data_IF_837630460823
#
_entry.id   IF_837630460823
#
_cell.length_a   1.000
_cell.length_b   1.000
_cell.length_c   1.000
_cell.angle_alpha   90.00
_cell.angle_beta   90.00
_cell.angle_gamma   90.00
#
_symmetry.space_group_name_H-M   'P 1'
#
loop_
_entity.id
_entity.type
_entity.pdbx_description
1 polymer ?
#
# COMPACT_ATOMS: atom_id res chain seq x y z
N UNK A 1 12.21 40.64 19.28
CA UNK A 1 10.68 40.56 17.96
C UNK A 1 10.83 41.86 17.33
N UNK A 2 11.50 42.38 16.76
CA UNK A 2 11.78 42.84 15.51
C UNK A 2 11.65 41.76 14.31
N UNK A 3 13.34 40.87 14.47
CA UNK A 3 13.00 39.99 13.24
C UNK A 3 12.23 39.03 13.15
N UNK A 4 11.31 38.72 14.09
CA UNK A 4 9.96 37.55 14.30
C UNK A 4 8.76 38.23 12.89
N UNK A 5 8.52 39.94 13.47
CA UNK A 5 7.88 40.58 12.60
C UNK A 5 8.20 40.78 11.25
N UNK A 6 9.41 40.93 10.28
CA UNK A 6 10.09 40.88 9.05
C UNK A 6 9.88 39.24 8.91
N UNK A 7 10.31 38.65 9.29
CA UNK A 7 9.75 37.33 8.56
C UNK A 7 8.59 36.53 8.33
N UNK A 8 7.39 37.36 9.10
CA UNK A 8 6.19 37.07 9.26
C UNK A 8 5.41 37.63 8.17
N UNK A 9 6.16 38.75 7.89
CA UNK A 9 5.98 39.78 6.97
C UNK A 9 6.13 38.77 5.19
N UNK A 10 7.43 38.24 5.50
CA UNK A 10 7.80 37.57 4.34
C UNK A 10 7.15 36.08 3.74
N UNK A 11 6.94 35.84 5.04
CA UNK A 11 5.77 34.21 4.93
C UNK A 11 4.74 34.23 4.69
N UNK A 12 3.88 35.29 5.12
CA UNK A 12 2.58 35.97 4.87
C UNK A 12 2.52 36.17 3.75
N UNK A 13 3.50 36.89 2.57
CA UNK A 13 3.28 37.92 1.64
C UNK A 13 2.55 36.79 0.61
N UNK A 14 1.61 37.27 -0.19
CA UNK A 14 0.58 36.36 -1.06
C UNK A 14 1.88 35.78 -2.60
N UNK A 15 2.81 36.55 -2.46
CA UNK A 15 3.65 36.16 -3.55
C UNK A 15 4.80 35.03 -3.14
N UNK A 16 4.72 35.37 -1.83
CA UNK A 16 5.14 33.87 -1.15
C UNK A 16 4.55 32.72 -1.31
N UNK A 17 3.69 32.69 -0.91
CA UNK A 17 2.55 31.59 -0.85
C UNK A 17 1.86 31.49 -2.58
N UNK A 18 2.11 32.33 -3.27
CA UNK A 18 1.94 31.79 -4.88
C UNK A 18 2.75 30.69 -4.76
N UNK A 19 4.20 31.38 -4.79
CA UNK A 19 5.30 30.20 -5.42
C UNK A 19 5.32 29.46 -4.92
N UNK A 20 5.10 29.36 -2.91
CA UNK A 20 5.05 27.89 -2.42
C UNK A 20 3.99 26.83 -3.59
N UNK A 21 2.97 27.96 -3.25
CA UNK A 21 1.90 26.82 -4.01
C UNK A 21 2.64 26.41 -5.73
N UNK A 22 2.88 27.55 -6.36
CA UNK A 22 3.44 26.77 -7.94
C UNK A 22 4.81 25.86 -7.48
N UNK A 23 5.73 25.67 -6.43
CA UNK A 23 6.40 24.77 -6.09
C UNK A 23 5.82 23.59 -5.63
N UNK A 24 4.59 23.75 -4.97
CA UNK A 24 3.86 22.73 -4.73
C UNK A 24 2.93 21.64 -6.26
N UNK A 25 2.76 22.24 -6.94
CA UNK A 25 1.88 21.93 -8.28
C UNK A 25 2.98 21.08 -8.79
N UNK A 26 4.38 21.81 -8.96
CA UNK A 26 5.43 21.13 -9.47
C UNK A 26 6.00 19.64 -9.15
N UNK A 27 5.72 19.74 -7.82
CA UNK A 27 6.24 18.54 -7.03
C UNK A 27 5.04 17.12 -6.84
N UNK A 28 3.74 17.92 -6.96
CA UNK A 28 2.63 17.06 -7.21
C UNK A 28 2.83 16.44 -8.66
N UNK A 29 2.83 17.22 -9.69
CA UNK A 29 3.15 16.62 -11.02
C UNK A 29 4.72 14.89 -11.11
N UNK A 30 5.52 15.42 -10.68
CA UNK A 30 6.77 14.53 -10.04
C UNK A 30 6.11 13.31 -8.88
N UNK A 31 5.61 13.56 -8.49
CA UNK A 31 4.56 12.51 -7.11
C UNK A 31 3.73 11.30 -7.42
N UNK A 32 3.07 12.57 -8.27
CA UNK A 32 1.78 11.39 -9.35
C UNK A 32 2.47 10.19 -10.40
N UNK A 33 2.79 10.53 -11.50
CA UNK A 33 4.23 10.23 -12.44
C UNK A 33 2.89 9.68 -13.73
N UNK A 34 1.85 10.50 -13.23
CA UNK A 34 0.61 10.31 -14.06
C UNK A 34 0.14 12.18 -14.69
N UNK A 35 0.12 12.70 -15.17
CA UNK A 35 -0.39 14.09 -14.99
C UNK A 35 -2.24 14.64 -14.77
N UNK A 36 -2.61 13.53 -15.08
CA UNK A 36 -4.28 12.94 -15.31
C UNK A 36 -4.90 12.85 -13.85
N UNK A 37 -4.28 13.22 -13.03
CA UNK A 37 -4.66 12.56 -11.40
C UNK A 37 -3.56 13.85 -10.35
N UNK A 38 -2.66 14.78 -11.21
CA UNK A 38 -2.65 16.12 -10.44
C UNK A 38 -3.92 16.93 -10.33
N UNK A 39 -5.12 16.73 -10.96
CA UNK A 39 -5.81 17.83 -10.77
C UNK A 39 -6.70 17.33 -9.27
N UNK A 40 -7.07 16.45 -9.03
CA UNK A 40 -7.36 15.88 -7.75
C UNK A 40 -6.70 15.89 -6.85
N UNK A 41 -5.05 15.59 -6.68
CA UNK A 41 -4.52 15.92 -5.64
C UNK A 41 -4.08 17.84 -5.28
N UNK A 42 -4.81 18.45 -6.36
CA UNK A 42 -4.14 19.44 -6.33
C UNK A 42 -6.12 20.00 -5.53
N UNK A 43 -6.51 19.73 -5.60
CA UNK A 43 -7.77 19.71 -5.40
C UNK A 43 -8.37 19.12 -3.78
N UNK A 44 -7.65 18.21 -3.70
CA UNK A 44 -7.27 17.42 -2.05
C UNK A 44 -6.21 18.29 -0.92
N UNK A 45 -5.50 19.33 -1.92
CA UNK A 45 -4.86 20.43 -1.27
C UNK A 45 -5.31 21.86 -1.11
N UNK A 46 -6.46 22.01 -1.77
CA UNK A 46 -6.94 22.86 -1.89
C UNK A 46 -8.22 22.77 -0.71
N UNK A 47 -8.94 21.81 -0.99
CA UNK A 47 -10.25 21.47 0.10
C UNK A 47 -9.48 21.49 1.46
N UNK A 48 -8.55 20.77 1.79
CA UNK A 48 -8.28 20.95 3.04
C UNK A 48 -7.42 22.28 3.49
N UNK A 49 -6.82 23.00 2.67
CA UNK A 49 -6.42 24.37 2.95
C UNK A 49 -7.76 25.01 3.24
N UNK A 50 -8.93 25.13 2.31
CA UNK A 50 -10.46 25.89 2.43
C UNK A 50 -11.11 25.41 3.68
N UNK A 51 -10.73 23.80 4.57
CA UNK A 51 -11.49 23.51 5.76
C UNK A 51 -10.25 24.45 6.88
N UNK A 52 -8.98 24.18 6.26
CA UNK A 52 -8.59 24.85 7.70
C UNK A 52 -8.59 26.46 7.99
N UNK A 53 -8.64 27.08 6.42
CA UNK A 53 -9.04 28.30 6.52
C UNK A 53 -10.41 29.13 7.19
N UNK A 54 -11.46 27.90 7.17
CA UNK A 54 -12.66 28.04 7.56
C UNK A 54 -12.35 28.13 9.09
N UNK A 55 -11.80 26.89 9.71
CA UNK A 55 -11.59 26.79 11.21
C UNK A 55 -10.48 27.43 11.64
N UNK A 56 -9.64 28.16 10.90
CA UNK A 56 -8.73 29.12 11.74
C UNK A 56 -8.82 30.78 11.38
N UNK A 57 -9.21 31.01 10.25
CA UNK A 57 -9.55 32.07 9.31
C UNK A 57 -8.02 32.64 9.04
N UNK A 58 -7.16 31.40 8.95
CA UNK A 58 -5.67 32.58 8.96
C UNK A 58 -5.30 32.04 7.50
N UNK A 59 -4.87 32.67 6.41
CA UNK A 59 -4.94 31.95 5.24
C UNK A 59 -3.53 31.43 5.19
N UNK A 60 -2.28 31.74 5.43
CA UNK A 60 -0.61 31.44 5.64
C UNK A 60 -1.08 30.00 6.22
N UNK A 61 -1.48 30.36 6.87
CA UNK A 61 -1.41 29.02 7.83
C UNK A 61 -2.18 27.78 7.20
N UNK A 62 -3.19 27.96 6.13
CA UNK A 62 -3.87 27.29 5.99
C UNK A 62 -3.17 26.50 4.73
N UNK A 63 -2.92 27.38 3.85
CA UNK A 63 -2.13 27.03 2.69
C UNK A 63 -0.95 25.98 2.98
N UNK A 64 0.10 26.44 4.14
CA UNK A 64 1.52 26.14 4.23
C UNK A 64 0.88 24.62 4.71
N UNK A 65 0.13 24.72 5.94
CA UNK A 65 -0.45 23.50 6.87
C UNK A 65 -1.10 22.43 5.49
N UNK A 66 -1.83 22.77 4.84
CA UNK A 66 -2.47 21.70 3.58
C UNK A 66 -1.06 21.32 2.74
N UNK A 67 -0.47 22.10 2.30
CA UNK A 67 0.81 21.50 1.65
C UNK A 67 1.84 20.18 2.59
N UNK A 68 2.09 20.89 3.52
CA UNK A 68 2.85 20.30 4.65
C UNK A 68 2.10 18.63 5.02
N UNK A 69 0.69 19.06 4.97
CA UNK A 69 0.44 17.24 5.72
C UNK A 69 0.25 16.31 4.24
N UNK A 70 -0.06 16.96 3.10
CA UNK A 70 -0.05 16.56 1.73
C UNK A 70 1.66 16.19 1.27
N UNK A 71 2.38 16.61 1.82
CA UNK A 71 3.59 16.06 1.67
C UNK A 71 4.27 15.42 2.52
N UNK A 72 3.78 15.98 3.61
CA UNK A 72 3.84 13.97 4.77
C UNK A 72 3.14 13.08 4.22
N UNK A 73 2.37 12.97 3.74
CA UNK A 73 1.23 11.34 3.39
C UNK A 73 2.28 11.39 1.70
N UNK A 74 2.43 12.10 1.22
CA UNK A 74 3.03 11.96 -0.35
C UNK A 74 4.71 10.84 0.68
N UNK A 75 5.30 11.54 1.24
CA UNK A 75 6.77 10.71 1.49
C UNK A 75 6.52 9.64 1.88
N UNK A 76 5.64 9.73 3.01
CA UNK A 76 5.55 8.27 3.46
C UNK A 76 5.01 7.05 2.54
N UNK A 77 4.12 7.52 1.75
CA UNK A 77 3.52 6.94 0.52
C UNK A 77 4.68 6.55 -0.54
N UNK A 78 5.63 7.31 -1.32
CA UNK A 78 6.91 7.32 -1.73
C UNK A 78 7.30 6.30 -0.97
N UNK A 79 7.89 6.52 0.06
CA UNK A 79 9.02 5.27 0.84
C UNK A 79 8.41 3.84 0.53
N UNK A 80 7.26 3.82 1.43
CA UNK A 80 6.24 2.74 1.12
C UNK A 80 6.69 1.86 -0.17
N UNK A 81 5.72 2.75 -1.21
CA UNK A 81 6.04 2.15 -2.51
C UNK A 81 7.23 2.03 -2.65
N UNK A 82 8.53 2.27 -2.77
CA UNK A 82 10.21 2.07 -3.23
C UNK A 82 10.31 0.72 -2.39
N UNK A 83 9.77 0.51 -1.29
CA UNK A 83 10.03 -0.93 -0.35
C UNK A 83 9.02 -1.90 -0.72
N UNK A 84 7.63 -2.08 -0.91
CA UNK A 84 6.90 -2.89 -1.13
C UNK A 84 5.94 -2.83 -2.55
N UNK A 85 6.47 -2.19 -3.36
CA UNK A 85 5.86 -1.65 -5.12
C UNK A 85 4.00 -1.19 -5.03
N UNK A 86 3.70 -0.71 -3.72
CA UNK A 86 2.29 -0.46 -3.81
C UNK A 86 2.28 0.85 -2.02
N UNK A 87 1.26 1.75 -2.95
CA UNK A 87 0.99 3.17 -2.63
C UNK A 87 0.59 3.10 -0.90
N UNK A 88 0.88 4.01 -0.30
CA UNK A 88 0.03 4.34 0.97
C UNK A 88 -1.32 4.26 1.23
N UNK A 89 -2.20 3.31 1.52
CA UNK A 89 -3.58 3.09 1.45
C UNK A 89 -3.63 3.25 3.00
N UNK A 90 -5.47 3.29 3.12
CA UNK A 90 -6.12 3.78 4.65
C UNK A 90 -5.89 2.58 5.63
N UNK A 91 -5.93 1.66 4.91
CA UNK A 91 -5.55 0.03 5.28
C UNK A 91 -4.72 -0.29 6.09
N UNK A 92 -3.52 0.38 5.74
CA UNK A 92 -1.62 0.56 6.33
C UNK A 92 -2.29 0.76 8.01
N UNK A 93 -2.96 1.83 8.17
CA UNK A 93 -3.14 2.31 9.88
C UNK A 93 -4.11 0.90 10.61
N UNK A 94 -4.91 0.21 9.90
CA UNK A 94 -5.80 -0.21 10.39
C UNK A 94 -4.78 -2.12 10.15
N UNK A 95 -3.97 -2.21 9.57
CA UNK A 95 -2.82 -3.28 10.05
C UNK A 95 -1.72 -3.23 11.15
N UNK A 96 -1.21 -1.58 10.65
CA UNK A 96 -0.34 -1.42 12.18
C UNK A 96 -0.80 -1.14 13.20
N UNK A 97 -1.72 -0.85 13.42
CA UNK A 97 -2.74 -0.82 15.01
C UNK A 97 -2.96 -2.26 15.27
N UNK A 98 -3.28 -3.29 14.63
CA UNK A 98 -3.78 -4.45 15.02
C UNK A 98 -2.74 -5.54 15.47
N UNK A 99 -1.46 -5.64 14.93
CA UNK A 99 -0.30 -6.11 15.13
C UNK A 99 0.87 -6.00 15.83
N UNK A 100 0.77 -6.03 16.99
CA UNK A 100 1.96 -5.70 17.93
C UNK A 100 3.52 -6.16 17.03
N UNK A 101 3.67 -7.31 16.43
CA UNK A 101 4.90 -7.77 15.58
C UNK A 101 5.30 -7.10 14.94
N UNK A 102 4.23 -6.06 14.23
CA UNK A 102 4.57 -5.35 13.06
C UNK A 102 4.81 -4.23 13.57
N UNK A 103 4.46 -3.66 14.57
CA UNK A 103 5.10 -2.58 15.29
C UNK A 103 7.17 -2.63 15.93
N UNK A 104 7.02 -3.88 16.30
CA UNK A 104 8.44 -4.67 16.72
C UNK A 104 9.50 -4.54 15.35
N UNK A 105 8.47 -4.99 14.36
CA UNK A 105 9.55 -5.70 12.73
C UNK A 105 9.75 -3.82 12.47
N UNK A 106 8.95 -3.26 12.22
CA UNK A 106 8.83 -1.94 12.14
C UNK A 106 10.13 -0.85 12.83
N UNK A 107 9.98 -1.37 13.81
CA UNK A 107 11.19 -0.37 14.92
C UNK A 107 12.86 -1.24 15.05
N UNK A 108 12.54 -2.66 14.66
CA UNK A 108 14.14 -2.88 14.51
C UNK A 108 14.75 -3.17 13.50
N UNK A 109 13.98 -2.88 12.13
CA UNK A 109 14.60 -3.12 11.02
C UNK A 109 14.58 -1.56 10.17
N UNK A 110 13.70 -0.67 10.23
CA UNK A 110 13.24 0.63 9.71
C UNK A 110 13.19 1.58 10.62
N UNK A 111 14.05 1.53 11.80
CA UNK A 111 14.76 2.66 12.99
C UNK A 111 15.22 4.17 11.64
N UNK A 112 15.85 3.54 11.39
CA UNK A 112 16.47 4.62 10.35
C UNK A 112 15.13 5.42 9.39
N UNK A 113 14.36 4.64 8.82
CA UNK A 113 13.61 5.35 7.95
C UNK A 113 12.23 5.90 8.46
N UNK A 114 12.13 5.71 10.30
CA UNK A 114 11.07 6.11 11.05
C UNK A 114 11.33 7.50 11.33
N UNK A 115 13.14 7.10 12.37
CA UNK A 115 13.22 8.24 12.55
C UNK A 115 13.69 9.89 11.87
N UNK A 116 13.64 9.88 11.03
CA UNK A 116 14.00 10.85 9.94
C UNK A 116 12.06 11.81 9.89
N UNK A 117 11.57 10.44 9.34
CA UNK A 117 9.41 11.21 9.35
C UNK A 117 9.29 12.02 10.65
N UNK A 118 9.33 11.04 12.01
CA UNK A 118 9.32 11.65 13.08
C UNK A 118 9.78 12.81 13.54
N UNK A 119 11.39 13.47 13.23
CA UNK A 119 11.85 14.85 13.44
C UNK A 119 11.04 16.00 12.09
N UNK A 120 10.62 15.09 10.86
CA UNK A 120 10.48 16.28 10.22
C UNK A 120 9.22 16.61 10.72
N UNK A 121 8.03 15.45 11.09
CA UNK A 121 6.73 15.69 11.82
C UNK A 121 6.76 16.39 12.98
N UNK A 122 7.69 16.24 13.90
CA UNK A 122 7.89 17.54 14.65
C UNK A 122 8.33 18.79 14.72
N UNK A 123 8.97 19.27 13.49
CA UNK A 123 10.00 20.70 12.87
C UNK A 123 8.64 21.32 12.51
N UNK A 124 7.72 20.41 11.79
CA UNK A 124 6.72 20.56 11.20
C UNK A 124 5.02 20.93 11.88
N UNK A 125 5.02 20.45 12.88
CA UNK A 125 4.39 20.92 13.77
C UNK A 125 4.90 22.17 14.86
N UNK A 126 5.84 22.64 15.12
CA UNK A 126 7.16 23.61 15.40
C UNK A 126 6.72 24.77 14.41
N UNK A 127 6.74 24.63 13.37
CA UNK A 127 6.97 25.23 12.14
C UNK A 127 5.06 25.68 12.04
N UNK A 128 4.31 25.11 11.97
CA UNK A 128 2.53 25.45 11.77
C UNK A 128 2.35 26.17 13.14
N UNK A 129 2.94 25.82 14.61
CA UNK A 129 2.68 26.23 15.58
C UNK A 129 3.32 28.31 15.34
N UNK A 130 4.48 28.42 14.98
CA UNK A 130 4.87 29.48 14.72
C UNK A 130 4.18 30.14 13.47
N UNK A 131 3.95 29.67 12.49
CA UNK A 131 3.19 30.50 11.27
C UNK A 131 1.74 30.43 12.24
N UNK A 132 1.09 29.97 12.95
CA UNK A 132 -0.52 30.17 13.43
C UNK A 132 -0.41 31.45 14.66
N UNK A 133 1.10 31.59 14.98
CA UNK A 133 0.98 33.07 16.10
C UNK A 133 1.30 34.15 15.33
N UNK A 134 2.23 34.12 13.96
CA UNK A 134 2.67 35.37 13.15
C UNK A 134 1.57 35.28 12.10
N UNK A 135 0.58 34.36 11.81
CA UNK A 135 0.07 34.84 10.38
C UNK A 135 -1.34 35.94 11.36
N UNK A 136 -2.28 36.60 10.29
CA UNK A 136 -3.02 37.14 10.95
C UNK A 136 -4.25 36.57 10.48
N UNK A 137 -5.28 36.84 11.48
CA UNK A 137 -6.87 36.46 10.88
C UNK A 137 -7.44 37.52 9.76
N UNK A 138 -7.93 37.27 8.39
CA UNK A 138 -8.70 37.77 8.08
C UNK A 138 -10.02 38.05 8.44
N UNK A 139 -10.57 39.13 8.14
CA UNK A 139 -11.90 39.67 8.63
C UNK A 139 -13.07 38.88 8.06
N UNK A 140 -13.22 37.72 7.46
CA UNK A 140 -14.22 37.73 6.21
C UNK A 140 -15.41 36.84 7.26
N UNK A 141 -16.31 36.90 6.58
CA UNK A 141 -17.36 36.70 7.60
C UNK A 141 -17.34 35.09 7.17
N UNK A 142 -17.77 34.18 8.51
CA UNK A 142 -17.38 33.16 8.27
C UNK A 142 -18.89 32.35 6.95
N UNK A 143 -19.66 33.12 6.57
CA UNK A 143 -20.54 32.64 4.89
C UNK A 143 -19.60 32.69 4.16
N UNK A 144 -18.80 33.48 4.05
CA UNK A 144 -18.22 34.09 2.53
C UNK A 144 -16.60 32.45 2.82
N UNK A 145 -16.49 32.37 4.26
CA UNK A 145 -15.60 31.26 4.23
C UNK A 145 -16.46 29.52 4.02
N UNK A 146 -17.41 29.48 4.68
CA UNK A 146 -18.10 28.41 4.09
C UNK A 146 -18.11 27.94 2.37
N UNK A 147 -18.83 29.00 1.93
CA UNK A 147 -19.12 29.37 0.19
C UNK A 147 -17.30 28.97 -0.43
N UNK A 148 -16.18 29.32 0.10
CA UNK A 148 -14.87 29.01 -0.33
C UNK A 148 -14.63 27.27 -0.31
N UNK A 149 -15.03 27.14 0.67
CA UNK A 149 -14.61 25.81 1.49
C UNK A 149 -15.44 24.71 0.48
N UNK A 150 -17.06 25.30 0.49
CA UNK A 150 -17.67 24.33 -0.71
C UNK A 150 -17.34 24.62 -1.75
N UNK A 151 -17.16 25.36 -2.67
CA UNK A 151 -16.37 25.78 -3.95
C UNK A 151 -15.60 24.97 -4.54
N UNK A 152 -14.53 24.79 -2.71
CA UNK A 152 -13.11 23.63 -3.02
C UNK A 152 -13.07 22.76 -3.06
N UNK A 153 -14.40 22.24 -2.51
CA UNK A 153 -15.18 20.25 -1.86
C UNK A 153 -15.57 20.16 -3.30
N UNK A 154 -16.44 20.86 -4.13
CA UNK A 154 -16.73 20.51 -5.20
C UNK A 154 -16.03 19.95 -6.37
N UNK A 155 -14.98 20.88 -6.32
CA UNK A 155 -13.99 20.31 -7.13
C UNK A 155 -13.26 18.64 -6.96
N UNK A 156 -13.30 18.18 -5.20
CA UNK A 156 -12.82 17.53 -5.68
C UNK A 156 -13.50 15.91 -6.20
N UNK A 157 -14.75 15.63 -6.24
CA UNK A 157 -15.62 14.80 -7.48
C UNK A 157 -15.22 15.11 -8.73
N UNK A 158 -15.13 16.56 -8.85
CA UNK A 158 -15.11 16.85 -10.81
C UNK A 158 -13.53 16.35 -11.40
N UNK A 159 -12.14 16.45 -10.27
CA UNK A 159 -11.70 15.80 -10.64
C UNK A 159 -11.19 14.63 -9.72
N UNK A 160 -12.16 13.75 -10.28
CA UNK A 160 -11.85 12.39 -9.37
C UNK A 160 -11.03 11.33 -10.99
N UNK A 161 -10.01 10.83 -10.79
CA UNK A 161 -9.22 10.11 -11.86
C UNK A 161 -10.52 9.03 -12.18
N UNK A 162 -10.32 8.90 -13.53
CA UNK A 162 -11.58 7.91 -13.93
C UNK A 162 -11.02 6.17 -14.11
N UNK A 163 -9.68 6.55 -13.81
CA UNK A 163 -9.05 5.17 -13.31
C UNK A 163 -9.31 4.34 -12.22
N UNK A 164 -9.21 5.20 -11.25
CA UNK A 164 -9.77 4.74 -9.95
C UNK A 164 -11.12 4.65 -9.98
N UNK A 165 -11.60 4.96 -10.43
CA UNK A 165 -13.33 4.15 -10.81
C UNK A 165 -13.09 3.03 -11.64
N UNK A 166 -12.61 2.79 -12.25
CA UNK A 166 -12.54 1.11 -13.09
C UNK A 166 -12.04 0.44 -12.25
N UNK A 167 -10.54 0.04 -11.46
CA UNK A 167 -9.53 -0.49 -11.09
C UNK A 167 -8.83 -0.02 -10.11
N UNK A 168 -8.92 -0.03 -8.62
CA UNK A 168 -8.17 0.63 -7.38
C UNK A 168 -7.18 -0.15 -7.34
N UNK A 169 -7.16 -1.57 -7.72
CA UNK A 169 -5.59 -1.92 -7.52
C UNK A 169 -4.32 -1.50 -7.93
N UNK A 170 -4.63 -1.46 -9.65
CA UNK A 170 -3.77 -1.20 -10.28
C UNK A 170 -3.40 0.59 -9.91
N UNK A 171 -4.33 0.97 -9.45
CA UNK A 171 -4.30 2.87 -9.17
C UNK A 171 -3.26 2.58 -8.08
N UNK A 172 -3.14 1.48 -7.32
CA UNK A 172 -1.97 1.71 -5.77
C UNK A 172 -0.76 1.28 -6.57
N UNK A 173 -0.38 0.77 -7.51
CA UNK A 173 0.91 -0.03 -8.14
C UNK A 173 1.33 0.90 -9.17
N UNK A 174 0.65 2.01 -9.27
CA UNK A 174 1.10 3.06 -10.37
C UNK A 174 2.33 4.47 -9.70
N UNK A 175 2.34 4.10 -8.56
CA UNK A 175 3.08 5.34 -8.54
C UNK A 175 2.61 6.40 -7.70
N UNK A 176 1.36 6.33 -7.84
CA UNK A 176 0.20 7.18 -7.51
C UNK A 176 0.79 8.36 -5.66
N UNK A 177 1.56 8.76 -5.45
CA UNK A 177 1.86 8.89 -4.25
C UNK A 177 1.06 9.68 -3.40
N UNK A 178 0.48 11.13 -3.87
CA UNK A 178 -0.37 12.09 -3.59
C UNK A 178 -1.99 12.03 -3.28
N UNK A 179 -2.49 11.20 -4.04
CA UNK A 179 -3.93 10.82 -4.58
C UNK A 179 -4.22 9.45 -3.74
N UNK A 180 -3.43 8.66 -4.00
CA UNK A 180 -3.96 7.42 -3.29
C UNK A 180 -4.30 6.82 -2.32
N UNK A 181 -3.36 7.87 -1.20
CA UNK A 181 -4.18 7.42 0.41
C UNK A 181 -5.52 8.37 0.67
N UNK A 182 -5.95 9.23 -0.29
CA UNK A 182 -7.79 9.57 -0.30
C UNK A 182 -8.41 8.81 -1.11
N UNK A 183 -7.85 8.26 -2.32
CA UNK A 183 -8.71 7.69 -2.81
C UNK A 183 -8.66 6.11 -1.71
N UNK A 184 -8.20 5.48 -1.09
CA UNK A 184 -8.35 4.20 -0.32
C UNK A 184 -9.22 4.85 0.64
N UNK A 185 -9.88 5.62 1.14
CA UNK A 185 -10.99 6.13 1.84
C UNK A 185 -12.13 5.32 1.67
N UNK A 186 -12.29 6.03 0.00
CA UNK A 186 -13.51 4.70 -0.67
C UNK A 186 -13.61 3.42 -0.65
N UNK A 187 -12.47 2.54 0.19
CA UNK A 187 -12.20 1.46 0.25
C UNK A 187 -12.70 0.83 1.64
N UNK A 188 -12.67 1.96 2.18
CA UNK A 188 -13.82 1.98 3.22
C UNK A 188 -15.11 1.59 3.78
N UNK A 189 -16.13 1.66 2.78
CA UNK A 189 -16.84 1.25 2.16
C UNK A 189 -16.91 0.14 2.06
N UNK A 190 -15.67 -0.66 1.24
CA UNK A 190 -16.03 -2.25 0.49
C UNK A 190 -15.35 -3.16 2.81
N UNK A 191 -15.23 -2.56 3.76
CA UNK A 191 -14.65 -3.22 5.25
C UNK A 191 -16.43 -3.53 5.26
N UNK A 192 -17.27 -2.98 4.83
CA UNK A 192 -18.55 -2.63 5.47
C UNK A 192 -19.87 -3.68 4.50
N UNK A 193 -19.27 -3.48 3.64
CA UNK A 193 -20.51 -3.96 2.61
C UNK A 193 -19.81 -5.48 1.86
N UNK A 194 -20.37 -6.59 2.03
CA UNK A 194 -19.83 -7.63 1.29
C UNK A 194 -19.15 -8.12 0.30
N UNK A 195 -17.66 -8.73 0.17
CA UNK A 195 -17.43 -8.37 -1.06
C UNK A 195 -18.28 -9.12 -2.18
N UNK A 196 -18.11 -9.44 -3.75
CA UNK A 196 -18.68 -10.16 -4.75
C UNK A 196 -18.11 -11.96 -4.34
N UNK A 197 -16.71 -12.21 -3.93
CA UNK A 197 -15.93 -13.42 -3.14
C UNK A 197 -16.98 -13.62 -1.79
N UNK A 198 -16.87 -13.06 -0.94
CA UNK A 198 -17.85 -13.06 0.56
C UNK A 198 -19.67 -13.76 0.03
N UNK A 199 -20.05 -12.86 -1.05
CA UNK A 199 -21.15 -13.65 -1.24
C UNK A 199 -21.19 -14.74 -1.70
N UNK A 200 -20.64 -15.53 -3.07
CA UNK A 200 -20.07 -16.70 -3.61
C UNK A 200 -19.84 -17.62 -2.07
N UNK A 201 -18.64 -16.92 -1.51
CA UNK A 201 -18.60 -17.85 -0.27
C UNK A 201 -20.25 -18.20 0.47
N UNK A 202 -20.21 -17.38 1.14
CA UNK A 202 -22.11 -17.45 2.11
C UNK A 202 -22.80 -18.35 0.86
N UNK A 203 -22.68 -18.43 -0.51
CA UNK A 203 -23.37 -19.55 -0.75
C UNK A 203 -22.87 -20.89 -1.16
N UNK A 204 -21.84 -21.10 -0.51
CA UNK A 204 -21.21 -22.56 -0.69
C UNK A 204 -21.57 -23.11 0.66
N UNK A 205 -23.02 -23.98 0.61
CA UNK A 205 -22.71 -25.18 1.78
C UNK A 205 -21.68 -25.28 2.83
N UNK A 206 -22.19 -24.40 4.23
CA UNK A 206 -21.21 -25.31 5.28
C UNK A 206 -20.41 -26.76 4.84
N UNK A 207 -19.37 -26.61 4.85
CA UNK A 207 -18.61 -27.85 5.10
C UNK A 207 -18.02 -28.01 6.15
N UNK A 208 -18.06 -29.52 6.70
CA UNK A 208 -17.68 -29.86 8.07
C UNK A 208 -16.27 -29.71 8.10
N UNK A 209 -16.02 -29.29 9.38
CA UNK A 209 -14.37 -29.12 9.55
C UNK A 209 -13.35 -30.88 9.30
N UNK A 210 -12.58 -30.44 8.35
CA UNK A 210 -11.79 -31.79 8.46
C UNK A 210 -11.03 -32.54 9.39
N UNK A 211 -11.10 -33.90 9.56
CA UNK A 211 -10.40 -34.39 10.91
C UNK A 211 -9.27 -34.00 11.04
N UNK A 212 -9.15 -34.24 12.14
CA UNK A 212 -7.14 -33.16 12.43
C UNK A 212 -6.06 -34.66 12.89
N UNK A 213 -6.75 -35.61 11.79
CA UNK A 213 -5.68 -36.96 11.65
C UNK A 213 -5.95 -37.25 10.47
N UNK A 214 -4.55 -37.59 9.84
CA UNK A 214 -3.91 -37.46 8.94
C UNK A 214 -3.75 -39.29 8.76
N UNK A 215 -4.84 -40.09 8.14
CA UNK A 215 -4.64 -40.91 7.51
C UNK A 215 -3.63 -41.28 5.83
N UNK A 216 -2.20 -41.40 6.29
CA UNK A 216 -1.67 -41.54 4.21
C UNK A 216 -2.17 -42.70 3.62
N UNK A 217 -2.66 -43.95 4.32
CA UNK A 217 -2.97 -44.89 3.31
C UNK A 217 -1.90 -45.61 2.65
N UNK A 218 -2.55 -45.82 1.44
CA UNK A 218 -1.84 -46.48 0.33
C UNK A 218 -1.22 -45.27 -0.21
N UNK A 219 -1.30 -43.63 -0.10
CA UNK A 219 -0.30 -42.54 -0.23
C UNK A 219 1.08 -42.06 0.31
N UNK A 220 1.35 -43.00 1.15
CA UNK A 220 3.18 -43.12 1.59
C UNK A 220 4.10 -43.43 0.59
N UNK A 221 3.61 -44.51 -0.18
CA UNK A 221 4.56 -44.62 -1.59
C UNK A 221 4.18 -43.68 -2.66
N UNK A 222 3.90 -42.64 -2.53
CA UNK A 222 3.78 -41.88 -3.70
C UNK A 222 4.96 -40.41 -3.25
N UNK A 223 5.15 -39.99 -4.80
CA UNK A 223 6.69 -38.64 -4.53
C UNK A 223 6.26 -37.71 -3.45
N UNK A 224 7.40 -37.48 -2.59
CA UNK A 224 7.43 -35.97 -2.30
C UNK A 224 7.54 -34.82 -3.20
N UNK A 225 6.65 -33.97 -2.90
CA UNK A 225 6.47 -32.79 -3.45
C UNK A 225 6.81 -31.63 -2.82
N UNK A 226 8.64 -30.95 -3.33
CA UNK A 226 9.09 -29.78 -2.97
C UNK A 226 8.79 -28.67 -4.10
N UNK A 227 8.49 -27.36 -3.47
CA UNK A 227 8.03 -26.57 -4.03
C UNK A 227 9.13 -25.75 -3.28
N UNK A 228 9.84 -24.81 -4.41
CA UNK A 228 11.17 -24.11 -4.40
C UNK A 228 10.94 -22.14 -4.82
N UNK A 229 10.83 -21.82 -3.79
CA UNK A 229 10.56 -20.55 -3.78
C UNK A 229 11.70 -19.74 -4.43
N UNK A 230 12.08 -19.22 -5.86
CA UNK A 230 13.20 -18.53 -6.45
C UNK A 230 12.81 -17.16 -6.60
N UNK A 231 13.06 -16.61 -5.77
CA UNK A 231 12.95 -14.76 -5.87
C UNK A 231 13.28 -14.17 -7.28
N UNK A 232 11.98 -13.26 -7.54
CA UNK A 232 12.16 -12.40 -8.62
C UNK A 232 13.02 -13.03 -9.80
N UNK A 233 12.71 -14.49 -10.21
CA UNK A 233 13.16 -15.00 -11.14
C UNK A 233 11.90 -15.31 -12.30
N UNK A 234 12.57 -15.14 -13.31
CA UNK A 234 11.40 -15.56 -14.90
C UNK A 234 12.64 -15.72 -15.98
N UNK A 235 11.83 -16.38 -16.80
CA UNK A 235 13.03 -16.98 -17.93
C UNK A 235 13.34 -15.91 -18.64
N UNK A 236 14.12 -15.45 -18.92
CA UNK A 236 14.85 -14.63 -19.99
C UNK A 236 14.64 -14.68 -21.66
N UNK A 237 14.30 -15.92 -21.90
CA UNK A 237 13.26 -16.36 -23.39
C UNK A 237 12.14 -15.74 -23.26
N UNK A 238 11.38 -15.20 -22.59
CA UNK A 238 10.04 -14.93 -22.80
C UNK A 238 10.38 -12.98 -23.24
N UNK A 239 11.48 -12.46 -23.20
CA UNK A 239 11.63 -11.15 -23.41
C UNK A 239 12.97 -11.03 -24.56
N UNK A 240 12.13 -10.96 -25.91
CA UNK A 240 12.85 -10.72 -27.13
C UNK A 240 13.74 -9.96 -27.03
N UNK A 241 13.57 -9.17 -25.91
CA UNK A 241 15.09 -8.01 -26.13
C UNK A 241 16.14 -8.20 -25.10
N UNK A 242 15.80 -9.61 -25.03
CA UNK A 242 16.93 -10.33 -23.72
C UNK A 242 17.72 -11.15 -24.54
N UNK A 243 19.30 -10.51 -24.87
CA UNK A 243 20.22 -11.90 -25.89
C UNK A 243 20.53 -12.61 -25.19
N UNK A 244 20.22 -13.98 -25.63
CA UNK A 244 20.70 -15.27 -25.29
C UNK A 244 19.41 -15.84 -24.30
N UNK A 245 18.42 -14.98 -24.59
CA UNK A 245 17.59 -15.75 -23.23
C UNK A 245 16.83 -17.01 -23.49
N UNK A 246 16.50 -17.34 -24.77
CA UNK A 246 16.41 -18.72 -25.47
C UNK A 246 16.92 -19.76 -24.77
N UNK A 247 16.21 -20.91 -24.20
CA UNK A 247 16.82 -21.85 -24.05
C UNK A 247 17.67 -21.96 -22.47
N UNK A 248 17.43 -20.72 -21.41
CA UNK A 248 18.26 -20.50 -20.61
C UNK A 248 17.64 -21.76 -19.48
N UNK A 249 16.16 -22.10 -19.07
CA UNK A 249 15.87 -22.72 -18.03
C UNK A 249 16.19 -24.38 -18.42
N UNK A 250 16.81 -24.87 -19.43
CA UNK A 250 16.93 -25.80 -20.55
C UNK A 250 18.57 -26.01 -19.87
N UNK A 251 19.32 -24.89 -20.07
CA UNK A 251 20.71 -24.94 -19.69
C UNK A 251 20.66 -25.26 -18.36
N UNK A 252 19.97 -24.99 -17.45
CA UNK A 252 19.77 -24.79 -15.90
C UNK A 252 19.73 -26.18 -15.36
N UNK A 253 18.35 -26.84 -16.02
CA UNK A 253 17.80 -28.43 -15.59
C UNK A 253 17.76 -29.01 -16.86
N UNK A 254 19.07 -29.48 -17.73
CA UNK A 254 18.74 -30.52 -18.98
C UNK A 254 18.26 -31.47 -18.88
N UNK A 255 17.96 -32.18 -17.77
CA UNK A 255 16.96 -33.18 -17.00
C UNK A 255 15.92 -33.10 -16.64
N UNK A 256 15.39 -32.01 -16.38
CA UNK A 256 14.11 -31.41 -16.23
C UNK A 256 13.27 -31.58 -17.30
N UNK A 257 12.19 -32.53 -17.64
CA UNK A 257 11.41 -32.63 -18.87
C UNK A 257 11.16 -30.87 -18.95
N UNK A 258 10.09 -30.88 -20.14
CA UNK A 258 9.28 -29.49 -20.51
C UNK A 258 8.87 -28.96 -19.08
N UNK A 259 9.49 -27.59 -19.21
CA UNK A 259 9.41 -26.52 -18.52
C UNK A 259 7.64 -26.15 -18.53
N UNK A 260 6.99 -26.02 -17.49
CA UNK A 260 5.82 -25.89 -17.32
C UNK A 260 5.69 -23.89 -17.18
N UNK A 261 5.05 -22.92 -17.60
CA UNK A 261 4.69 -21.55 -16.81
C UNK A 261 3.70 -21.86 -15.66
N UNK A 262 4.22 -21.13 -14.84
CA UNK A 262 3.35 -20.62 -13.76
C UNK A 262 3.07 -18.92 -13.69
N UNK A 263 1.67 -19.31 -13.95
CA UNK A 263 0.76 -17.72 -14.18
C UNK A 263 0.69 -17.14 -12.61
N UNK A 264 1.72 -16.34 -12.08
CA UNK A 264 1.73 -15.26 -10.86
C UNK A 264 0.97 -13.76 -10.82
N UNK A 265 0.33 -13.70 -10.01
CA UNK A 265 -1.09 -12.92 -9.53
C UNK A 265 -0.16 -11.49 -9.04
N UNK A 266 1.32 -11.79 -9.23
CA UNK A 266 2.14 -10.41 -8.75
C UNK A 266 3.11 -9.69 -9.69
N UNK A 267 3.74 -8.85 -9.66
CA UNK A 267 4.82 -8.31 -10.61
C UNK A 267 5.63 -7.64 -9.95
N UNK A 268 7.25 -7.66 -10.10
CA UNK A 268 8.51 -6.92 -9.13
C UNK A 268 8.38 -7.11 -7.82
N UNK A 269 7.53 -8.20 -6.66
CA UNK A 269 7.47 -8.32 -5.74
C UNK A 269 6.02 -8.84 -5.48
N UNK A 270 5.59 -9.06 -3.79
CA UNK A 270 4.64 -9.06 -3.69
C UNK A 270 4.69 -10.85 -3.38
N UNK A 271 5.94 -11.83 -2.80
CA UNK A 271 6.14 -13.12 -2.78
C UNK A 271 5.09 -13.57 -2.10
N UNK A 272 5.03 -13.30 -1.00
CA UNK A 272 4.23 -13.92 0.10
C UNK A 272 2.71 -13.98 -0.28
N UNK A 273 2.05 -13.01 -0.97
CA UNK A 273 0.91 -13.34 -2.40
C UNK A 273 1.04 -14.50 -2.66
N UNK A 274 2.30 -14.41 -4.16
CA UNK A 274 1.63 -16.29 -4.63
C UNK A 274 2.40 -17.15 -3.64
N UNK A 275 3.00 -16.85 -2.62
CA UNK A 275 3.05 -18.34 -1.28
C UNK A 275 1.67 -18.45 -1.03
N UNK A 276 0.98 -17.54 -0.81
CA UNK A 276 -0.28 -17.72 -0.10
C UNK A 276 -1.47 -18.67 -0.94
N UNK A 277 -1.47 -18.32 -2.29
CA UNK A 277 -1.72 -18.45 -3.15
C UNK A 277 -1.75 -20.05 -3.77
N UNK A 278 -0.22 -20.12 -4.09
CA UNK A 278 -0.06 -21.55 -3.83
C UNK A 278 -0.02 -22.41 -2.76
N UNK A 279 -0.02 -22.14 -1.52
CA UNK A 279 -0.10 -23.00 -0.29
C UNK A 279 -2.05 -22.99 0.01
N UNK A 280 -3.20 -21.80 -0.48
CA UNK A 280 -3.99 -22.09 0.04
C UNK A 280 -5.23 -22.70 -1.34
N UNK A 281 -4.35 -22.79 -2.65
CA UNK A 281 -5.49 -22.50 -3.66
C UNK A 281 -6.62 -21.80 -4.19
N UNK A 282 -6.40 -20.41 -3.19
CA UNK A 282 -7.10 -18.97 -3.25
C UNK A 282 -6.52 -17.94 -3.68
N UNK A 283 -7.19 -17.63 -5.46
CA UNK A 283 -6.24 -16.54 -6.18
C UNK A 283 -6.56 -15.53 -5.47
N UNK A 284 -5.50 -14.73 -5.11
CA UNK A 284 -5.43 -13.27 -4.34
C UNK A 284 -6.12 -12.13 -5.40
N UNK A 285 -6.09 -12.37 -6.19
CA UNK A 285 -6.95 -11.84 -7.09
C UNK A 285 -8.65 -11.35 -6.58
N UNK A 286 -9.01 -12.62 -6.47
CA UNK A 286 -10.52 -12.45 -6.13
C UNK A 286 -10.73 -11.28 -4.73
N UNK A 287 -9.52 -11.03 -4.45
CA UNK A 287 -10.01 -10.34 -2.87
C UNK A 287 -9.36 -8.81 -3.54
N UNK A 288 -9.04 -8.46 -4.52
CA UNK A 288 -8.71 -7.32 -5.50
C UNK A 288 -7.50 -6.42 -4.33
N UNK A 289 -8.13 -5.31 -3.84
CA UNK A 289 -7.32 -4.44 -3.31
C UNK A 289 -6.64 -4.87 -1.70
N UNK A 290 -7.53 -5.76 -1.21
CA UNK A 290 -7.14 -6.40 0.00
C UNK A 290 -5.92 -7.49 -0.39
N UNK A 291 -5.59 -8.29 -1.92
CA UNK A 291 -4.29 -8.63 -2.10
C UNK A 291 -3.35 -9.01 -0.97
N UNK A 292 -2.72 -7.68 -0.73
CA UNK A 292 -1.38 -7.26 -0.46
C UNK A 292 -1.72 -7.89 1.84
N UNK A 293 -2.91 -7.55 1.95
CA UNK A 293 -2.95 -8.08 3.03
C UNK A 293 -4.04 -9.40 3.72
N UNK A 294 -3.83 -10.33 2.95
CA UNK A 294 -3.98 -11.30 3.20
C UNK A 294 -3.87 -12.62 3.94
N UNK A 295 -2.74 -12.33 4.19
CA UNK A 295 -1.76 -13.81 5.11
C UNK A 295 -2.06 -13.17 6.42
N UNK A 296 -2.35 -12.04 6.70
CA UNK A 296 -2.67 -11.76 8.03
C UNK A 296 -4.42 -11.83 8.52
N UNK A 297 -4.78 -11.23 7.34
CA UNK A 297 -6.38 -12.06 7.19
C UNK A 297 -7.03 -12.85 7.67
N UNK A 298 -6.35 -13.60 7.06
CA UNK A 298 -6.64 -15.43 7.15
C UNK A 298 -5.70 -15.94 7.83
N UNK A 299 -4.68 -15.47 8.89
CA UNK A 299 -3.51 -16.33 10.20
C UNK A 299 -4.83 -16.62 10.90
N UNK A 300 -4.63 -17.78 10.96
CA UNK A 300 -5.41 -19.06 11.89
C UNK A 300 -6.84 -19.74 10.98
N UNK A 301 -6.98 -18.81 10.18
CA UNK A 301 -8.66 -19.58 9.20
C UNK A 301 -8.10 -20.06 8.30
N UNK A 302 -7.21 -20.27 7.86
CA UNK A 302 -6.51 -21.42 6.98
C UNK A 302 -6.47 -23.04 7.33
N UNK A 303 -7.47 -23.33 7.77
CA UNK A 303 -7.40 -25.34 7.90
C UNK A 303 -6.84 -26.34 7.29
N UNK A 304 -7.31 -25.68 5.40
CA UNK A 304 -6.64 -26.21 4.89
C UNK A 304 -5.72 -25.96 3.39
N UNK A 305 -4.60 -25.43 3.77
CA UNK A 305 -3.59 -24.66 2.93
C UNK A 305 -2.84 -26.29 2.39
N UNK A 306 -1.85 -26.22 1.51
CA UNK A 306 -0.93 -27.11 1.09
C UNK A 306 -0.33 -27.65 2.62
N UNK A 307 0.24 -26.30 3.46
CA UNK A 307 0.85 -26.52 4.67
C UNK A 307 -0.16 -27.04 5.76
N UNK A 308 -1.64 -26.85 5.59
CA UNK A 308 -2.35 -27.43 6.78
C UNK A 308 -2.72 -29.02 5.94
N UNK A 309 -2.81 -29.01 4.92
CA UNK A 309 -2.85 -30.73 4.87
C UNK A 309 -1.59 -31.26 4.85
N UNK A 310 -0.67 -30.41 4.19
CA UNK A 310 0.85 -31.16 4.28
C UNK A 310 1.75 -30.70 5.92
N UNK A 311 1.61 -30.05 6.90
CA UNK A 311 1.96 -29.48 7.93
C UNK A 311 1.48 -30.40 9.00
N UNK A 312 0.26 -31.04 8.56
CA UNK A 312 -0.21 -32.36 9.41
C UNK A 312 0.71 -33.56 8.65
N UNK A 313 1.22 -33.48 8.22
CA UNK A 313 2.15 -34.21 7.37
C UNK A 313 3.72 -34.18 7.67
N UNK A 314 3.55 -34.01 8.59
CA UNK A 314 5.16 -34.15 8.80
C UNK A 314 5.69 -35.07 7.80
N UNK A 315 6.74 -35.15 7.25
CA UNK A 315 7.36 -35.89 6.17
C UNK A 315 7.78 -36.82 6.92
N UNK A 316 8.33 -36.66 8.79
CA UNK A 316 8.80 -38.00 9.77
C UNK A 316 7.31 -38.66 10.30
N UNK A 317 6.12 -38.05 10.12
CA UNK A 317 4.97 -39.03 10.26
C UNK A 317 4.19 -39.70 9.82
N UNK A 318 4.93 -39.87 8.13
CA UNK A 318 4.54 -41.30 7.36
C UNK A 318 5.84 -41.76 7.08
N UNK A 319 6.68 -41.58 7.19
CA UNK A 319 8.24 -42.04 6.83
C UNK A 319 9.06 -42.65 8.37
N UNK A 320 9.29 -43.66 8.80
CA UNK A 320 10.60 -44.01 10.11
C UNK A 320 11.48 -44.53 9.16
N UNK A 321 12.49 -44.07 8.40
CA UNK A 321 13.04 -44.56 7.85
C UNK A 321 13.59 -43.06 7.14
N UNK A 322 14.48 -42.34 7.11
CA UNK A 322 15.00 -41.33 6.65
C UNK A 322 16.61 -40.91 7.40
N UNK A 323 17.44 -41.75 7.51
CA UNK A 323 19.17 -41.05 7.74
C UNK A 323 19.13 -39.60 7.26
N UNK A 324 19.76 -39.01 8.07
CA UNK A 324 19.88 -37.18 7.57
C UNK A 324 20.20 -36.70 6.34
N UNK A 325 19.74 -35.87 6.32
CA UNK A 325 20.27 -34.96 5.46
C UNK A 325 19.63 -33.37 5.18
N UNK A 326 20.02 -32.65 6.34
CA UNK A 326 19.84 -31.50 6.85
C UNK A 326 20.81 -30.77 6.02
N UNK A 327 20.79 -29.93 4.83
CA UNK A 327 21.45 -28.65 4.67
C UNK A 327 21.20 -27.65 4.98
N UNK A 328 21.67 -26.98 5.93
CA UNK A 328 21.25 -25.58 6.88
C UNK A 328 22.10 -24.86 5.21
N UNK A 329 20.88 -23.67 5.38
CA UNK A 329 21.15 -22.49 4.82
C UNK A 329 20.80 -21.42 5.97
#
# INVERSE_FOLDING_TARGET
MVQLQGLGRVLCHPLTLAVVSLAGVFAAGRAEHEWLSVPFSLALVAALAGLLFLASGRLAFSVYLAWMGIAFVTVVSAIKFRLKGFSLHFYDTVFVSRDPEVYRFLLGSYLHLIAPVIIALGLGIGAAVLLFRIDRKIGWPVSARVLVMAALVVLVPLTFPAEASKDRYFYYMQGRHMSAFFVSLLDLHNLVVESGFEKRLQAVAPQPPFADTVDCGDRADLPDVFFVLSESQSDPGYFPQVGNGAGFLQRFAPGAGTPHQMQVETFGGGTWITNLSLMTGLSATDFGWRSPYLTITLQDKGRRSLAGGAGALRISDCRDDADGLFVRQ
#
